data_IF_508098013474
#
_entry.id   IF_508098013474
#
_cell.length_a   1.000
_cell.length_b   1.000
_cell.length_c   1.000
_cell.angle_alpha   90.00
_cell.angle_beta   90.00
_cell.angle_gamma   90.00
#
_symmetry.space_group_name_H-M   'P 1'
#
loop_
_entity.id
_entity.type
_entity.pdbx_description
1 polymer ?
#
# COMPACT_ATOMS: atom_id res chain seq x y z
N UNK A 1 -47.17 -66.92 -5.91
CA UNK A 1 -45.96 -67.20 -4.81
C UNK A 1 -45.13 -66.58 -4.73
N UNK A 2 -45.34 -64.86 -4.35
CA UNK A 2 -43.69 -64.08 -4.21
C UNK A 2 -44.07 -63.56 -2.78
N UNK A 3 -43.19 -63.43 -1.87
CA UNK A 3 -43.09 -62.39 -0.94
C UNK A 3 -42.23 -61.42 -0.49
N UNK A 4 -43.22 -60.40 -0.57
CA UNK A 4 -42.80 -59.19 0.07
C UNK A 4 -41.72 -58.63 0.73
N UNK A 5 -41.07 -57.70 1.16
CA UNK A 5 -40.12 -57.57 1.78
C UNK A 5 -39.93 -55.95 1.82
N UNK A 6 -41.03 -55.53 3.04
CA UNK A 6 -39.96 -53.79 3.64
C UNK A 6 -41.22 -53.88 4.88
N UNK A 7 -40.30 -54.33 5.93
CA UNK A 7 -39.15 -53.49 7.16
C UNK A 7 -39.80 -52.07 7.31
N UNK A 8 -40.69 -51.92 7.92
CA UNK A 8 -40.86 -50.44 8.63
C UNK A 8 -41.13 -51.20 10.50
N UNK A 9 -39.70 -51.19 11.23
CA UNK A 9 -39.84 -51.15 12.74
C UNK A 9 -39.00 -49.96 13.27
N UNK A 10 -39.96 -49.34 14.35
CA UNK A 10 -39.62 -48.39 14.74
C UNK A 10 -38.32 -48.93 16.08
N UNK A 11 -37.13 -48.31 16.00
CA UNK A 11 -36.70 -48.61 16.95
C UNK A 11 -35.25 -47.65 16.81
N UNK A 12 -34.09 -47.40 17.46
CA UNK A 12 -34.09 -46.67 18.95
C UNK A 12 -33.47 -45.81 18.88
N UNK A 13 -33.53 -45.07 19.78
CA UNK A 13 -32.56 -44.06 20.47
C UNK A 13 -30.80 -44.88 20.89
N UNK A 14 -29.66 -44.26 20.51
CA UNK A 14 -28.62 -44.31 20.76
C UNK A 14 -27.58 -44.14 19.18
N UNK A 15 -26.76 -42.79 18.49
CA UNK A 15 -26.35 -42.39 19.61
C UNK A 15 -25.94 -41.46 18.41
N UNK A 16 -26.21 -40.12 19.01
CA UNK A 16 -25.34 -38.69 17.75
C UNK A 16 -25.29 -37.28 18.75
N UNK A 17 -24.27 -37.84 19.66
CA UNK A 17 -23.55 -36.92 20.42
C UNK A 17 -22.21 -36.33 19.29
N UNK A 18 -21.77 -37.19 18.73
CA UNK A 18 -20.59 -37.05 17.76
C UNK A 18 -20.99 -36.04 16.67
N UNK A 19 -22.23 -36.49 16.30
CA UNK A 19 -22.62 -35.21 15.37
C UNK A 19 -23.03 -33.64 15.28
N UNK A 20 -23.49 -33.55 16.97
CA UNK A 20 -23.66 -32.69 17.42
C UNK A 20 -22.44 -31.34 18.02
N UNK A 21 -20.99 -32.21 18.44
CA UNK A 21 -20.10 -31.34 18.68
C UNK A 21 -19.13 -31.14 17.50
N UNK A 22 -19.25 -32.15 16.08
CA UNK A 22 -18.53 -31.66 14.67
C UNK A 22 -19.40 -30.35 14.19
N UNK A 23 -20.67 -30.06 14.29
CA UNK A 23 -21.25 -28.98 13.84
C UNK A 23 -21.19 -27.94 14.63
N UNK A 24 -21.00 -27.67 16.10
CA UNK A 24 -20.88 -26.70 16.79
C UNK A 24 -19.75 -26.08 16.74
N UNK A 25 -18.08 -26.76 16.03
CA UNK A 25 -16.69 -26.20 15.90
C UNK A 25 -16.42 -25.36 14.35
N UNK A 26 -17.96 -25.47 13.53
CA UNK A 26 -17.44 -25.12 12.30
C UNK A 26 -18.37 -23.84 12.36
N UNK A 27 -19.51 -23.55 13.43
CA UNK A 27 -20.10 -21.93 13.92
C UNK A 27 -18.95 -21.44 14.43
N UNK A 28 -18.34 -22.04 15.22
CA UNK A 28 -17.17 -20.86 15.93
C UNK A 28 -16.14 -20.23 14.67
N UNK A 29 -15.66 -20.74 14.11
CA UNK A 29 -14.57 -20.83 12.87
C UNK A 29 -15.08 -19.39 12.52
N UNK A 30 -16.70 -19.30 11.75
CA UNK A 30 -17.06 -18.52 11.24
C UNK A 30 -16.90 -17.17 11.78
N UNK A 31 -17.37 -16.88 13.15
CA UNK A 31 -17.23 -15.70 13.93
C UNK A 31 -16.27 -15.14 14.17
N UNK A 32 -14.60 -15.41 13.94
CA UNK A 32 -13.85 -14.90 14.28
C UNK A 32 -12.98 -13.71 13.22
N UNK A 33 -13.88 -14.19 11.80
CA UNK A 33 -13.29 -13.28 10.67
C UNK A 33 -13.80 -12.33 10.31
N UNK A 34 -14.89 -11.58 11.27
CA UNK A 34 -14.93 -10.82 11.16
C UNK A 34 -15.16 -9.16 12.10
N UNK A 35 -14.02 -9.81 13.26
CA UNK A 35 -13.44 -8.66 14.05
C UNK A 35 -12.27 -8.54 13.34
N UNK A 36 -12.36 -7.28 12.54
CA UNK A 36 -11.66 -6.13 12.02
C UNK A 36 -11.28 -5.20 13.41
N UNK A 37 -11.14 -5.89 14.46
CA UNK A 37 -11.03 -4.87 15.49
C UNK A 37 -9.58 -4.44 16.31
N UNK A 38 -9.05 -3.36 15.90
CA UNK A 38 -8.24 -2.65 16.68
C UNK A 38 -7.10 -2.23 16.94
N UNK A 39 -6.30 -3.86 16.34
CA UNK A 39 -5.40 -3.59 16.05
C UNK A 39 -4.00 -2.44 15.60
N UNK A 40 -3.53 -1.68 16.02
CA UNK A 40 -3.35 -0.56 14.99
C UNK A 40 -2.28 -1.63 13.76
N UNK A 41 -2.53 -1.43 12.63
CA UNK A 41 -2.10 -1.94 11.49
C UNK A 41 -0.84 -1.45 11.29
N UNK A 42 -0.02 -2.28 11.60
CA UNK A 42 1.57 -1.39 11.39
C UNK A 42 2.03 -1.76 10.19
N UNK A 43 2.42 -0.68 9.61
CA UNK A 43 3.42 -0.28 8.33
C UNK A 43 4.65 -0.71 8.57
N UNK A 44 5.19 -0.98 7.13
CA UNK A 44 6.47 -0.86 6.95
C UNK A 44 6.97 0.57 5.77
N UNK A 45 7.58 0.92 6.40
CA UNK A 45 8.27 2.25 5.75
C UNK A 45 9.40 1.59 5.14
N UNK A 46 9.18 1.37 3.65
CA UNK A 46 10.58 0.69 2.61
C UNK A 46 11.34 2.01 2.48
N UNK A 47 12.19 2.43 2.71
CA UNK A 47 13.53 3.18 1.74
C UNK A 47 14.32 2.52 1.17
N UNK A 48 14.05 2.55 -0.34
CA UNK A 48 15.44 2.45 -0.88
C UNK A 48 16.49 3.41 -1.03
N UNK A 49 17.82 2.84 -0.35
CA UNK A 49 19.29 3.49 -0.44
C UNK A 49 19.90 3.28 -1.19
N UNK A 50 20.14 2.19 -2.01
CA UNK A 50 21.32 1.88 -2.69
C UNK A 50 20.35 1.69 -4.12
N UNK A 51 20.61 2.09 -5.26
CA UNK A 51 20.43 2.10 -6.92
C UNK A 51 20.56 0.16 -6.88
N UNK A 52 19.41 -0.17 -8.41
CA UNK A 52 18.81 -1.36 -8.37
C UNK A 52 19.63 -1.87 -9.30
N UNK A 53 20.88 -0.87 -9.94
CA UNK A 53 21.86 -1.24 -10.73
C UNK A 53 22.88 -2.51 -10.77
N UNK A 54 23.38 -3.21 -11.75
CA UNK A 54 24.46 -4.12 -11.29
C UNK A 54 23.80 -5.62 -10.14
N UNK A 55 22.50 -5.13 -10.05
CA UNK A 55 22.45 -6.66 -9.48
C UNK A 55 21.62 -7.17 -9.97
N UNK A 56 21.15 -8.60 -9.60
CA UNK A 56 20.78 -9.74 -9.90
C UNK A 56 19.28 -10.43 -10.61
N UNK A 57 18.87 -10.14 -11.69
CA UNK A 57 17.56 -9.32 -11.95
C UNK A 57 16.50 -9.52 -11.18
N UNK A 58 16.79 -11.26 -10.24
CA UNK A 58 15.73 -11.29 -9.96
C UNK A 58 15.27 -10.48 -8.41
N UNK A 59 16.07 -9.94 -7.80
CA UNK A 59 16.53 -8.76 -6.55
C UNK A 59 16.22 -7.68 -7.32
N UNK A 60 16.37 -7.26 -8.26
CA UNK A 60 16.20 -6.17 -9.44
C UNK A 60 14.13 -5.95 -9.49
N UNK A 61 13.74 -7.38 -9.66
CA UNK A 61 12.42 -7.43 -9.71
C UNK A 61 11.48 -7.40 -8.89
N UNK A 62 12.25 -8.11 -7.89
CA UNK A 62 11.66 -8.20 -6.04
C UNK A 62 11.85 -6.52 -5.90
N UNK A 63 12.58 -5.64 -5.95
CA UNK A 63 12.40 -3.92 -5.80
C UNK A 63 11.49 -3.63 -6.75
N UNK A 64 11.18 -3.80 -7.73
CA UNK A 64 9.97 -3.63 -8.54
C UNK A 64 8.62 -3.99 -8.15
N UNK A 65 8.19 -4.96 -7.83
CA UNK A 65 6.85 -5.34 -7.26
C UNK A 65 7.03 -4.46 -5.32
N UNK A 66 7.60 -4.67 -4.55
CA UNK A 66 7.61 -3.38 -3.97
C UNK A 66 7.32 -1.84 -4.05
N UNK A 67 7.21 -2.03 -4.89
CA UNK A 67 6.92 -0.32 -5.71
C UNK A 67 8.36 0.67 -5.47
N UNK A 68 10.10 0.22 -5.88
CA UNK A 68 10.89 0.87 -5.52
C UNK A 68 11.47 0.98 -6.62
N UNK A 69 10.96 2.40 -7.46
CA UNK A 69 11.77 2.62 -9.14
C UNK A 69 12.67 3.92 -8.81
N UNK A 70 13.44 4.62 -7.51
CA UNK A 70 14.39 5.25 -7.63
C UNK A 70 15.03 5.71 -6.27
N UNK A 71 16.16 4.99 -6.13
CA UNK A 71 17.07 6.07 -4.35
C UNK A 71 16.40 6.89 -4.25
N UNK A 72 16.15 6.55 -2.57
CA UNK A 72 15.69 7.32 -1.70
C UNK A 72 13.90 7.48 -1.99
N UNK A 73 13.22 6.88 -2.42
CA UNK A 73 12.03 6.38 -3.16
C UNK A 73 11.53 5.66 -1.70
N UNK A 74 10.51 6.38 -1.12
CA UNK A 74 9.60 5.48 0.25
C UNK A 74 8.50 5.27 -0.01
N UNK A 75 8.08 3.78 0.36
CA UNK A 75 6.69 3.10 -0.28
C UNK A 75 6.45 2.56 1.25
N UNK A 76 5.04 2.84 1.57
CA UNK A 76 4.36 2.44 2.72
C UNK A 76 3.42 1.02 2.54
N UNK A 77 3.54 0.01 2.88
CA UNK A 77 3.21 -0.98 3.06
C UNK A 77 2.94 -1.66 4.31
N UNK A 78 1.62 -2.86 4.08
CA UNK A 78 1.02 -3.13 5.12
C UNK A 78 1.80 -4.70 5.76
N UNK A 79 2.41 -4.98 6.97
CA UNK A 79 3.15 -5.86 7.39
C UNK A 79 2.32 -6.71 7.09
N UNK A 80 2.97 -7.68 6.29
CA UNK A 80 2.56 -8.87 5.99
C UNK A 80 3.45 -10.29 5.32
N UNK A 81 3.14 -11.75 5.67
CA UNK A 81 4.40 -12.34 5.57
C UNK A 81 4.94 -12.61 4.02
N UNK A 82 3.90 -12.58 3.08
CA UNK A 82 4.61 -12.41 1.69
C UNK A 82 5.65 -11.57 1.44
N UNK A 83 5.01 -10.07 1.90
CA UNK A 83 6.05 -9.20 1.61
C UNK A 83 7.45 -9.29 2.70
N UNK A 84 7.25 -9.95 3.75
CA UNK A 84 8.72 -10.07 4.67
C UNK A 84 9.41 -11.12 3.68
N UNK A 85 8.99 -11.99 3.19
CA UNK A 85 9.65 -12.41 2.25
C UNK A 85 10.53 -12.03 1.27
N UNK A 86 9.81 -11.52 0.83
CA UNK A 86 10.37 -10.19 -0.39
C UNK A 86 11.73 -9.17 0.15
N UNK A 87 10.89 -8.63 0.92
CA UNK A 87 11.76 -7.41 1.95
C UNK A 87 13.19 -8.83 1.97
N UNK A 88 13.19 -9.73 2.67
CA UNK A 88 14.42 -10.40 2.79
C UNK A 88 15.21 -10.49 2.05
N UNK A 89 15.42 -10.66 0.62
CA UNK A 89 15.59 -11.06 -0.62
C UNK A 89 16.45 -9.66 -0.81
N UNK A 90 15.70 -8.21 -0.56
CA UNK A 90 16.41 -7.31 -0.84
C UNK A 90 16.62 -6.39 0.34
N UNK A 91 17.36 -7.15 1.26
CA UNK A 91 17.69 -6.37 2.86
C UNK A 91 19.05 -5.09 2.54
N UNK A 92 19.65 -5.36 1.51
CA UNK A 92 21.10 -5.14 1.33
C UNK A 92 20.43 -3.94 0.83
N UNK A 93 19.68 -3.67 -0.02
CA UNK A 93 19.67 -2.34 -1.11
C UNK A 93 18.72 -1.25 -0.14
N UNK A 94 17.57 -2.10 1.07
CA UNK A 94 16.50 -1.06 1.63
C UNK A 94 17.14 -0.72 2.93
N UNK A 95 16.93 0.25 3.56
CA UNK A 95 16.18 0.62 4.88
C UNK A 95 14.41 0.35 5.57
N UNK A 96 14.36 -0.31 6.47
CA UNK A 96 13.02 -0.76 6.69
C UNK A 96 12.89 0.00 7.94
N UNK A 97 11.96 0.53 8.28
CA UNK A 97 11.18 1.23 9.86
C UNK A 97 9.85 0.73 9.77
N UNK A 98 9.57 0.44 10.85
CA UNK A 98 8.22 0.45 11.48
C UNK A 98 7.36 1.46 11.55
N UNK A 99 5.91 1.47 11.63
CA UNK A 99 5.65 2.70 11.57
C UNK A 99 4.22 2.38 11.80
N UNK A 100 3.55 3.20 12.49
CA UNK A 100 2.06 3.16 13.01
C UNK A 100 0.81 3.90 11.62
N UNK A 101 1.45 4.77 11.03
CA UNK A 101 0.94 5.85 10.30
C UNK A 101 1.77 6.24 8.97
N UNK A 102 1.21 6.57 8.08
CA UNK A 102 1.94 6.78 6.67
C UNK A 102 2.62 8.65 7.05
N UNK A 103 3.33 8.81 6.79
CA UNK A 103 3.85 10.11 6.78
C UNK A 103 3.44 11.28 5.64
N UNK A 104 2.87 12.52 5.48
CA UNK A 104 2.82 12.81 4.57
C UNK A 104 3.81 13.05 3.59
N UNK A 105 3.87 13.33 2.28
CA UNK A 105 4.94 14.04 1.54
C UNK A 105 5.52 15.17 2.06
N UNK A 106 6.66 15.03 2.11
CA UNK A 106 7.84 16.05 2.22
C UNK A 106 6.94 17.19 1.68
N UNK A 107 6.46 18.14 2.39
CA UNK A 107 5.85 19.82 2.12
C UNK A 107 6.72 20.70 1.94
N UNK A 108 7.29 21.23 0.28
CA UNK A 108 8.68 22.14 0.36
C UNK A 108 8.54 22.94 1.73
N UNK A 109 10.49 23.72 1.57
CA UNK A 109 10.20 24.48 2.66
C UNK A 109 8.87 25.57 2.77
N UNK A 110 9.23 26.06 4.16
CA UNK A 110 8.22 27.24 4.32
C UNK A 110 8.70 28.29 3.05
N UNK A 111 8.01 28.93 2.61
CA UNK A 111 8.21 30.47 2.39
C UNK A 111 8.93 31.56 3.43
N UNK A 112 10.01 31.57 2.62
CA UNK A 112 10.41 33.14 3.25
C UNK A 112 10.46 34.31 3.18
N UNK A 113 9.38 34.18 2.16
CA UNK A 113 8.12 35.49 2.07
C UNK A 113 7.08 35.54 2.17
N UNK A 114 6.40 36.33 2.65
CA UNK A 114 4.60 36.29 2.43
C UNK A 114 4.05 37.72 1.52
N UNK A 115 3.60 37.47 0.25
CA UNK A 115 3.22 38.37 -0.66
C UNK A 115 2.38 39.37 0.06
N UNK A 116 2.41 40.52 0.29
CA UNK A 116 1.96 41.63 1.14
C UNK A 116 0.42 41.74 0.11
N UNK A 117 0.75 42.04 -1.38
CA UNK A 117 -0.01 42.10 -1.91
C UNK A 117 -0.01 42.17 -4.10
N UNK A 118 -1.06 41.76 -4.56
CA UNK A 118 -0.66 41.83 -5.63
C UNK A 118 -1.37 43.46 -6.63
N UNK A 119 -0.40 43.80 -6.88
CA UNK A 119 -0.71 44.94 -8.28
C UNK A 119 -2.15 44.19 -8.80
N UNK A 120 -3.14 44.84 -8.70
CA UNK A 120 -4.49 44.78 -9.48
C UNK A 120 -3.99 44.96 -10.67
N UNK A 121 -4.35 44.19 -12.10
CA UNK A 121 -3.42 44.41 -13.33
C UNK A 121 -4.85 45.59 -13.86
N UNK A 122 -5.85 45.54 -13.30
CA UNK A 122 -6.88 46.54 -13.92
C UNK A 122 -6.27 47.89 -13.86
N UNK A 123 -5.23 48.54 -13.64
CA UNK A 123 -4.86 49.73 -13.81
C UNK A 123 -3.57 50.37 -14.50
N UNK A 124 -2.73 48.97 -15.14
CA UNK A 124 -2.17 49.24 -16.12
C UNK A 124 -2.50 49.13 -17.49
N UNK A 125 -3.66 50.10 -17.98
CA UNK A 125 -4.21 50.59 -19.34
C UNK A 125 -3.57 51.72 -19.39
N UNK A 126 -2.79 52.21 -18.70
CA UNK A 126 -2.14 53.70 -19.31
C UNK A 126 -0.94 53.96 -18.65
N UNK A 127 0.46 54.00 -19.59
CA UNK A 127 1.43 54.74 -19.61
C UNK A 127 2.37 52.94 -19.39
N UNK A 128 3.51 53.28 -20.22
CA UNK A 128 4.70 52.66 -20.80
C UNK A 128 5.51 52.39 -19.54
N UNK A 129 5.38 50.84 -18.95
CA UNK A 129 6.86 51.01 -18.49
C UNK A 129 7.21 49.48 -18.84
N UNK A 130 8.83 49.88 -19.21
CA UNK A 130 9.32 48.34 -19.54
C UNK A 130 8.98 47.34 -18.39
N UNK A 131 8.82 45.73 -19.32
CA UNK A 131 9.06 44.60 -18.74
C UNK A 131 10.64 44.87 -18.12
N UNK A 132 10.83 44.56 -16.28
CA UNK A 132 12.46 44.06 -16.45
C UNK A 132 12.77 42.64 -16.76
N UNK A 133 13.65 42.89 -17.81
CA UNK A 133 14.24 41.45 -18.76
C UNK A 133 14.81 40.65 -17.56
N UNK A 134 13.41 39.83 -16.56
CA UNK A 134 14.28 38.89 -16.12
C UNK A 134 14.55 37.58 -17.80
N UNK A 135 16.23 37.64 -17.75
CA UNK A 135 16.36 36.36 -18.51
C UNK A 135 15.61 35.28 -18.64
N UNK A 136 15.11 35.30 -20.07
CA UNK A 136 14.16 33.58 -20.41
C UNK A 136 15.31 32.37 -20.32
N UNK A 137 15.10 32.37 -18.89
CA UNK A 137 15.66 30.77 -18.86
C UNK A 137 15.06 30.07 -19.81
N UNK A 138 15.96 29.51 -21.25
CA UNK A 138 15.52 29.05 -22.34
C UNK A 138 15.15 27.64 -22.06
N UNK A 139 13.74 27.21 -22.24
CA UNK A 139 13.75 26.15 -22.45
C UNK A 139 13.89 25.24 -23.33
N UNK A 140 15.35 25.04 -23.69
CA UNK A 140 15.82 24.12 -24.42
C UNK A 140 14.74 22.54 -24.23
N UNK A 141 14.26 23.32 -25.91
CA UNK A 141 13.54 21.36 -26.38
C UNK A 141 14.35 20.33 -27.07
N UNK A 142 13.39 19.44 -26.10
CA UNK A 142 14.23 18.23 -27.47
C UNK A 142 12.70 17.89 -27.28
N UNK A 143 12.21 17.47 -28.51
CA UNK A 143 11.15 16.90 -29.03
C UNK A 143 11.56 15.64 -29.60
N UNK A 144 10.80 14.48 -29.18
CA UNK A 144 11.40 13.11 -30.44
C UNK A 144 10.65 12.17 -29.88
N UNK A 145 9.27 12.24 -31.19
CA UNK A 145 8.10 10.87 -31.27
C UNK A 145 8.73 9.55 -30.90
#
# INVERSE_FOLDING_TARGET
MFRSLTNLSKTSIVSNTLLRKVLTNNLRYASTVTNTESTPKKLWKITLKRSTIGLHPQTRENARVLGLKRCGHVVYRPVTNELAGIIIKVKEIIKLELVDRVDPPKTGAPSGFEVIGRLNSRIASGSKAAKPLLPLRAKGGTAIN
#
